data_IF_871443786427
#
_entry.id   IF_871443786427
#
_cell.length_a   1.000
_cell.length_b   1.000
_cell.length_c   1.000
_cell.angle_alpha   90.00
_cell.angle_beta   90.00
_cell.angle_gamma   90.00
#
_symmetry.space_group_name_H-M   'P 1'
#
loop_
_entity.id
_entity.type
_entity.pdbx_description
1 polymer ?
#
# COMPACT_ATOMS: atom_id res chain seq x y z
N UNK A 1 -62.43 33.87 13.63
CA UNK A 1 -62.65 33.47 14.97
C UNK A 1 -63.50 32.42 15.25
N UNK A 2 -63.56 31.27 15.92
CA UNK A 2 -64.57 29.80 16.11
C UNK A 2 -64.20 28.96 15.48
N UNK A 3 -63.60 28.08 16.08
CA UNK A 3 -63.31 26.55 16.47
C UNK A 3 -64.18 25.61 16.12
N UNK A 4 -63.52 24.82 15.44
CA UNK A 4 -64.57 23.44 15.97
C UNK A 4 -63.76 22.09 15.76
N UNK A 5 -63.69 21.41 16.71
CA UNK A 5 -62.90 20.10 16.38
C UNK A 5 -63.24 18.68 16.33
N UNK A 6 -63.24 17.89 15.49
CA UNK A 6 -63.54 16.81 15.15
C UNK A 6 -62.74 15.49 14.80
N UNK A 7 -63.00 14.68 15.61
CA UNK A 7 -62.15 13.39 16.43
C UNK A 7 -61.39 12.73 14.62
N UNK A 8 -60.34 12.25 14.83
CA UNK A 8 -59.43 11.25 13.99
C UNK A 8 -59.40 10.28 14.63
N UNK A 9 -59.77 8.65 14.84
CA UNK A 9 -59.67 7.78 15.45
C UNK A 9 -58.12 6.82 14.85
N UNK A 10 -57.67 6.28 16.60
CA UNK A 10 -57.10 5.72 16.63
C UNK A 10 -56.60 4.66 15.94
N UNK A 11 -55.02 4.43 14.77
CA UNK A 11 -55.20 2.53 14.28
C UNK A 11 -54.09 2.88 15.39
N UNK A 12 -54.56 1.64 15.65
CA UNK A 12 -53.57 0.91 16.13
C UNK A 12 -52.74 -0.17 15.37
N UNK A 13 -51.39 -0.10 15.25
CA UNK A 13 -50.50 -0.82 14.82
C UNK A 13 -49.59 -1.19 15.87
N UNK A 14 -49.89 -2.74 15.93
CA UNK A 14 -49.06 -3.84 16.39
C UNK A 14 -47.89 -3.68 15.77
N UNK A 15 -46.59 -3.36 16.74
CA UNK A 15 -45.81 -4.27 16.41
C UNK A 15 -45.34 -5.43 16.95
N UNK A 16 -44.39 -6.39 16.02
CA UNK A 16 -44.51 -7.64 16.30
C UNK A 16 -42.98 -7.65 17.76
N UNK A 17 -43.81 -8.22 18.97
CA UNK A 17 -42.69 -8.00 19.93
C UNK A 17 -41.54 -9.16 19.41
N UNK A 18 -40.25 -8.64 19.48
CA UNK A 18 -38.80 -9.41 19.26
C UNK A 18 -38.85 -10.38 20.52
N UNK A 19 -39.03 -11.25 20.59
CA UNK A 19 -38.24 -12.33 22.10
C UNK A 19 -37.05 -12.72 21.32
N UNK A 20 -36.78 -12.15 23.11
CA UNK A 20 -35.27 -12.19 23.31
C UNK A 20 -35.23 -13.49 23.71
N UNK A 21 -34.71 -14.66 23.18
CA UNK A 21 -34.19 -15.55 23.39
C UNK A 21 -32.88 -15.54 24.03
N UNK A 22 -32.84 -15.34 25.19
CA UNK A 22 -31.25 -15.59 26.01
C UNK A 22 -30.49 -16.71 25.37
N UNK A 23 -29.68 -16.66 24.49
CA UNK A 23 -28.71 -17.30 24.69
C UNK A 23 -27.59 -17.36 25.55
N UNK A 24 -27.01 -18.85 25.96
CA UNK A 24 -25.70 -18.72 26.74
C UNK A 24 -24.31 -18.58 26.51
N UNK A 25 -23.85 -18.13 26.97
CA UNK A 25 -22.25 -17.23 26.03
C UNK A 25 -21.45 -18.30 25.33
N UNK A 26 -21.63 -18.13 24.62
CA UNK A 26 -21.27 -19.17 23.49
C UNK A 26 -19.46 -18.77 23.67
N UNK A 27 -18.56 -20.05 23.75
CA UNK A 27 -17.45 -19.44 24.44
C UNK A 27 -16.89 -19.46 22.87
N UNK A 28 -16.56 -18.35 22.91
CA UNK A 28 -15.51 -17.89 21.53
C UNK A 28 -14.40 -19.18 21.85
N UNK A 29 -14.08 -19.82 20.58
CA UNK A 29 -12.76 -20.47 20.47
C UNK A 29 -11.67 -19.17 21.37
N UNK A 30 -10.99 -19.76 22.40
CA UNK A 30 -9.91 -18.74 22.74
C UNK A 30 -8.54 -19.48 21.77
N UNK A 31 -8.79 -19.24 20.69
CA UNK A 31 -7.44 -19.41 19.58
C UNK A 31 -6.18 -18.67 20.73
N UNK A 32 -5.32 -19.62 21.39
CA UNK A 32 -4.30 -19.31 22.33
C UNK A 32 -3.15 -18.95 21.26
N UNK A 33 -3.40 -17.41 21.28
CA UNK A 33 -2.01 -16.58 20.06
C UNK A 33 -0.99 -17.18 20.97
N UNK A 34 -0.47 -18.23 20.99
CA UNK A 34 1.03 -19.13 20.85
C UNK A 34 1.72 -19.15 19.39
N UNK A 35 2.34 -17.62 18.54
CA UNK A 35 3.26 -18.26 18.05
C UNK A 35 3.15 -17.04 16.79
N UNK A 36 3.14 -16.05 16.65
CA UNK A 36 3.13 -15.31 15.49
C UNK A 36 4.69 -14.47 15.48
N UNK A 37 5.84 -15.12 15.95
CA UNK A 37 7.34 -15.22 15.95
C UNK A 37 7.47 -14.79 14.57
N UNK A 38 8.02 -13.81 14.25
CA UNK A 38 8.84 -13.73 12.53
C UNK A 38 9.74 -14.74 11.90
N UNK A 39 9.59 -15.37 11.57
CA UNK A 39 10.41 -16.30 11.15
C UNK A 39 10.87 -15.78 9.40
N UNK A 40 12.28 -16.02 9.23
CA UNK A 40 13.01 -15.91 8.02
C UNK A 40 12.53 -16.97 6.99
N UNK A 41 11.79 -16.09 5.81
CA UNK A 41 11.38 -16.84 4.43
C UNK A 41 11.69 -16.08 2.95
N UNK A 42 12.11 -17.23 2.43
CA UNK A 42 13.11 -16.78 0.77
C UNK A 42 11.96 -16.39 -0.38
N UNK A 43 11.73 -15.20 -0.76
CA UNK A 43 10.74 -15.13 -1.48
C UNK A 43 11.28 -16.02 -3.33
N UNK A 44 10.36 -16.47 -3.58
CA UNK A 44 10.56 -17.58 -4.77
C UNK A 44 10.76 -16.50 -6.48
N UNK A 45 10.37 -15.46 -6.35
CA UNK A 45 10.68 -14.60 -7.31
C UNK A 45 12.64 -14.16 -7.13
N UNK A 46 12.72 -13.39 -6.50
CA UNK A 46 13.92 -13.15 -6.70
C UNK A 46 15.11 -13.46 -5.62
N UNK A 47 14.65 -14.27 -4.48
CA UNK A 47 15.11 -15.12 -3.77
C UNK A 47 15.77 -13.90 -2.13
N UNK A 48 15.23 -13.01 -1.93
CA UNK A 48 15.24 -11.83 -1.21
C UNK A 48 14.43 -13.31 0.04
N UNK A 49 15.38 -12.96 1.09
CA UNK A 49 14.76 -13.35 2.36
C UNK A 49 13.87 -12.26 2.85
N UNK A 50 12.90 -12.82 3.77
CA UNK A 50 12.22 -11.32 4.87
C UNK A 50 11.94 -12.38 6.07
N UNK A 51 11.85 -11.65 7.42
CA UNK A 51 11.58 -11.84 8.53
C UNK A 51 10.27 -11.79 8.42
N UNK A 52 9.02 -12.68 8.34
CA UNK A 52 7.63 -12.73 8.51
C UNK A 52 7.12 -13.39 9.73
N UNK A 53 5.71 -12.98 9.83
CA UNK A 53 4.95 -14.04 10.73
C UNK A 53 4.23 -14.85 9.73
N UNK A 54 3.86 -16.30 9.92
CA UNK A 54 3.51 -16.99 9.66
C UNK A 54 2.21 -17.04 8.67
N UNK A 55 0.95 -16.06 9.88
CA UNK A 55 0.19 -15.57 9.22
C UNK A 55 -0.09 -14.87 8.21
N UNK A 56 0.99 -13.96 8.07
CA UNK A 56 1.24 -12.72 6.73
C UNK A 56 1.66 -13.89 5.68
N UNK A 57 2.37 -14.99 5.98
CA UNK A 57 2.79 -15.84 5.26
C UNK A 57 1.57 -16.70 4.07
N UNK A 58 1.25 -17.29 4.91
CA UNK A 58 -0.26 -17.77 4.51
C UNK A 58 -1.10 -17.04 3.87
N UNK A 59 -1.28 -15.44 3.92
CA UNK A 59 -1.86 -14.63 3.51
C UNK A 59 -1.23 -14.39 1.91
N UNK A 60 -0.13 -13.81 1.71
CA UNK A 60 0.46 -13.89 0.37
C UNK A 60 -0.01 -15.20 -0.30
N UNK A 61 0.52 -16.14 0.46
CA UNK A 61 0.60 -17.85 -0.59
C UNK A 61 -1.18 -17.70 -1.39
N UNK A 62 -2.07 -17.45 -0.17
CA UNK A 62 -3.47 -17.46 -0.64
C UNK A 62 -3.91 -15.97 -2.15
N UNK A 63 -2.94 -15.30 -2.16
CA UNK A 63 -2.95 -14.03 -3.21
C UNK A 63 -2.43 -14.96 -4.66
N UNK A 64 -1.18 -15.39 -4.08
CA UNK A 64 -0.39 -15.50 -5.19
C UNK A 64 -0.01 -17.27 -5.75
N UNK A 65 -1.29 -17.81 -5.87
CA UNK A 65 -1.07 -19.35 -6.55
C UNK A 65 -0.12 -20.01 -5.27
N UNK A 66 -0.13 -20.19 -4.49
CA UNK A 66 0.24 -20.84 -2.95
C UNK A 66 2.08 -20.64 -2.42
N UNK A 67 2.27 -19.36 -3.81
CA UNK A 67 3.72 -18.85 -3.83
C UNK A 67 3.95 -17.88 -2.51
N UNK A 68 5.11 -18.08 -2.18
CA UNK A 68 5.56 -17.07 -0.89
C UNK A 68 6.71 -15.90 -1.82
N UNK A 69 6.22 -14.52 -1.78
CA UNK A 69 6.78 -13.28 -2.69
C UNK A 69 7.26 -12.01 -2.06
N UNK A 70 7.92 -11.63 -1.71
CA UNK A 70 8.72 -10.19 -1.02
C UNK A 70 7.68 -9.28 -0.94
N UNK A 71 8.21 -8.16 0.17
CA UNK A 71 7.18 -7.17 -0.76
C UNK A 71 7.40 -6.46 -1.92
N UNK A 72 8.55 -6.42 -1.80
CA UNK A 72 8.88 -5.75 -3.69
C UNK A 72 8.17 -6.46 -4.66
N UNK A 73 8.13 -7.77 -4.74
CA UNK A 73 7.89 -8.59 -5.80
C UNK A 73 6.12 -8.47 -5.60
N UNK A 74 5.62 -8.25 -4.55
CA UNK A 74 4.21 -8.01 -4.57
C UNK A 74 3.62 -6.63 -5.38
N UNK A 75 4.27 -5.63 -4.96
CA UNK A 75 3.91 -4.64 -5.37
C UNK A 75 4.36 -4.62 -7.21
N UNK A 76 5.70 -5.11 -7.70
CA UNK A 76 5.94 -5.35 -9.01
C UNK A 76 4.84 -6.24 -10.18
N UNK A 77 4.60 -7.12 -9.19
CA UNK A 77 3.21 -7.78 -9.58
C UNK A 77 1.57 -6.86 -9.96
N UNK A 78 1.58 -6.39 -8.87
CA UNK A 78 0.50 -5.41 -9.08
C UNK A 78 0.73 -4.25 -9.74
N UNK A 79 1.40 -3.61 -10.13
CA UNK A 79 2.26 -2.51 -11.37
C UNK A 79 2.13 -3.78 -12.63
N UNK A 80 2.64 -4.91 -13.14
CA UNK A 80 2.53 -5.44 -13.86
C UNK A 80 1.13 -6.08 -14.37
N UNK A 81 -0.20 -5.93 -13.65
CA UNK A 81 -1.37 -5.80 -13.81
C UNK A 81 -2.10 -4.16 -14.12
N UNK A 82 -1.56 -3.45 -13.80
CA UNK A 82 -1.87 -2.06 -14.41
C UNK A 82 -1.46 -2.04 -15.42
N UNK A 83 0.00 -1.60 -15.61
CA UNK A 83 0.96 -0.98 -16.84
C UNK A 83 0.38 -1.59 -17.75
N UNK A 84 -0.05 -2.65 -18.46
CA UNK A 84 -0.23 -2.96 -19.59
C UNK A 84 -1.94 -2.54 -19.87
N UNK A 85 -1.95 -2.21 -21.43
CA UNK A 85 -3.32 -1.46 -21.86
C UNK A 85 -4.13 -2.59 -22.05
N UNK A 86 -3.71 -3.66 -22.30
CA UNK A 86 -4.64 -5.37 -21.72
C UNK A 86 -4.88 -5.69 -20.39
N UNK A 87 -5.85 -5.58 -19.78
CA UNK A 87 -6.03 -6.57 -18.18
C UNK A 87 -5.32 -7.72 -18.25
N UNK A 88 -4.43 -7.84 -17.99
CA UNK A 88 -3.47 -9.21 -17.23
C UNK A 88 -4.49 -9.55 -15.87
N UNK A 89 -4.25 -11.20 -16.16
CA UNK A 89 -4.17 -11.84 -14.98
C UNK A 89 -3.49 -12.06 -13.64
N UNK A 90 -3.88 -12.04 -12.76
CA UNK A 90 -2.81 -11.93 -11.76
C UNK A 90 -1.79 -12.70 -11.87
N UNK A 91 -2.37 -13.94 -11.98
CA UNK A 91 -1.55 -15.05 -12.58
C UNK A 91 -0.28 -14.95 -13.92
N UNK A 92 -0.76 -14.39 -14.80
CA UNK A 92 -0.57 -13.37 -15.97
C UNK A 92 0.47 -12.69 -15.74
N UNK A 93 0.53 -11.77 -14.83
CA UNK A 93 1.41 -11.01 -13.84
C UNK A 93 2.19 -11.68 -13.39
N UNK A 94 2.02 -12.23 -12.52
CA UNK A 94 3.16 -13.05 -11.68
C UNK A 94 3.95 -13.91 -12.69
N UNK A 95 3.63 -14.75 -13.60
CA UNK A 95 4.15 -15.26 -14.34
C UNK A 95 5.35 -14.95 -15.22
N UNK A 96 4.83 -13.31 -15.58
CA UNK A 96 5.94 -12.57 -16.38
C UNK A 96 7.27 -12.06 -15.54
N UNK A 97 6.09 -11.56 -14.23
CA UNK A 97 7.52 -10.89 -13.10
C UNK A 97 8.76 -11.89 -12.88
N UNK A 98 7.95 -13.67 -12.27
CA UNK A 98 9.20 -14.83 -12.20
C UNK A 98 9.94 -14.75 -13.11
N UNK A 99 9.49 -14.87 -14.22
CA UNK A 99 10.51 -14.87 -15.44
C UNK A 99 11.22 -13.97 -15.88
N UNK A 100 11.26 -13.03 -15.28
CA UNK A 100 11.77 -11.44 -15.44
C UNK A 100 12.70 -11.87 -14.16
N UNK A 101 12.73 -12.19 -13.18
CA UNK A 101 13.02 -12.15 -11.96
C UNK A 101 14.31 -13.15 -12.13
N UNK A 102 13.55 -14.39 -12.85
CA UNK A 102 14.84 -15.79 -13.38
C UNK A 102 16.07 -15.38 -14.50
N UNK A 103 15.55 -14.86 -15.09
CA UNK A 103 16.20 -14.12 -16.32
C UNK A 103 17.45 -13.55 -15.45
N UNK A 104 17.15 -12.46 -14.81
CA UNK A 104 18.08 -11.79 -14.26
C UNK A 104 19.11 -12.34 -12.99
N UNK A 105 18.50 -13.36 -12.89
CA UNK A 105 19.28 -14.53 -11.99
C UNK A 105 20.42 -15.33 -12.38
N UNK A 106 20.15 -15.94 -13.58
CA UNK A 106 20.59 -16.26 -14.59
C UNK A 106 21.43 -15.80 -15.85
N UNK A 107 21.60 -14.62 -16.09
CA UNK A 107 22.71 -13.45 -16.40
C UNK A 107 23.83 -13.70 -16.12
N UNK A 108 24.79 -13.81 -16.83
CA UNK A 108 25.57 -13.42 -16.57
C UNK A 108 26.31 -12.02 -16.50
N UNK A 109 27.18 -11.16 -15.65
CA UNK A 109 27.64 -10.06 -15.62
C UNK A 109 28.11 -9.80 -17.35
N UNK A 110 28.08 -8.36 -17.94
CA UNK A 110 28.17 -8.33 -19.20
C UNK A 110 29.86 -8.11 -19.57
N UNK A 111 30.71 -8.29 -20.00
CA UNK A 111 32.22 -8.59 -20.45
C UNK A 111 32.91 -7.47 -19.76
N UNK A 112 32.44 -6.70 -19.84
CA UNK A 112 33.05 -5.05 -19.06
C UNK A 112 31.76 -4.47 -18.27
N UNK A 113 31.61 -5.38 -17.03
CA UNK A 113 30.87 -4.77 -15.65
C UNK A 113 31.09 -3.19 -15.81
N UNK A 114 31.91 -2.82 -15.20
CA UNK A 114 32.28 -1.60 -15.04
C UNK A 114 32.17 -0.28 -15.79
N UNK A 115 32.11 -1.01 -17.22
CA UNK A 115 32.09 0.32 -17.77
C UNK A 115 30.97 0.81 -18.73
N UNK A 116 30.24 -0.81 -18.20
CA UNK A 116 28.92 -0.46 -18.48
C UNK A 116 28.04 0.32 -17.38
N UNK A 117 28.28 -0.45 -16.09
CA UNK A 117 27.88 0.86 -15.07
C UNK A 117 27.91 2.24 -15.23
N UNK A 118 29.31 2.85 -15.54
CA UNK A 118 30.28 4.25 -15.92
C UNK A 118 28.99 4.53 -16.44
N UNK A 119 28.64 3.97 -17.70
CA UNK A 119 27.99 4.39 -19.01
C UNK A 119 26.50 5.01 -18.58
N UNK A 120 26.05 3.97 -17.50
CA UNK A 120 24.67 3.76 -17.27
C UNK A 120 24.82 4.95 -16.41
N UNK A 121 25.43 4.93 -15.71
CA UNK A 121 25.67 6.25 -14.55
C UNK A 121 25.45 7.60 -15.32
N UNK A 122 26.42 7.64 -15.61
CA UNK A 122 26.69 8.76 -16.91
C UNK A 122 25.72 8.95 -17.98
N UNK A 123 24.74 8.39 -17.95
CA UNK A 123 23.27 8.28 -18.97
C UNK A 123 22.43 9.21 -17.79
N UNK A 124 22.22 8.26 -16.25
CA UNK A 124 21.02 9.21 -15.24
C UNK A 124 21.40 10.35 -15.04
N UNK A 125 22.87 10.42 -15.33
CA UNK A 125 23.19 11.63 -14.69
C UNK A 125 23.00 13.23 -14.90
N UNK A 126 23.24 12.67 -16.68
CA UNK A 126 22.90 13.99 -18.07
C UNK A 126 21.11 13.45 -18.10
N UNK A 127 20.53 13.09 -18.12
CA UNK A 127 18.96 12.72 -17.82
C UNK A 127 18.14 13.43 -16.61
N UNK A 128 19.52 14.13 -16.10
CA UNK A 128 19.04 14.55 -14.07
C UNK A 128 19.30 15.80 -14.90
N UNK A 129 19.92 16.21 -15.28
CA UNK A 129 20.30 17.67 -15.59
C UNK A 129 20.02 18.70 -16.68
N UNK A 130 19.20 17.85 -17.35
CA UNK A 130 18.06 18.17 -18.66
C UNK A 130 16.71 18.06 -18.12
N UNK A 131 16.07 17.49 -17.16
CA UNK A 131 15.17 18.09 -16.59
C UNK A 131 14.68 19.32 -16.24
N UNK A 132 13.47 20.21 -16.48
CA UNK A 132 13.65 21.82 -16.01
C UNK A 132 13.86 21.32 -14.61
N UNK A 133 14.49 21.75 -14.41
CA UNK A 133 14.62 22.51 -12.44
C UNK A 133 13.66 23.22 -12.47
N UNK A 134 12.14 22.79 -11.89
CA UNK A 134 11.62 23.77 -11.86
C UNK A 134 12.57 24.84 -10.65
N UNK A 135 12.27 26.37 -11.12
CA UNK A 135 12.86 27.14 -10.54
C UNK A 135 12.20 26.96 -8.83
N UNK A 136 13.79 26.60 -8.01
CA UNK A 136 13.20 26.29 -6.55
C UNK A 136 12.57 28.33 -6.65
N UNK A 137 11.70 28.11 -5.74
CA UNK A 137 10.62 28.72 -5.40
C UNK A 137 11.16 29.20 -3.90
N UNK A 138 12.81 29.32 -3.69
CA UNK A 138 13.57 30.21 -2.59
C UNK A 138 12.39 31.20 -2.43
N UNK A 139 11.22 31.01 -1.59
CA UNK A 139 10.88 31.96 -0.38
C UNK A 139 11.84 33.10 -0.14
N UNK A 140 12.40 34.43 -1.10
CA UNK A 140 13.22 35.47 -0.34
C UNK A 140 11.85 35.95 0.71
N UNK A 141 12.87 36.21 1.83
CA UNK A 141 11.94 36.18 3.54
C UNK A 141 10.87 37.42 3.14
N UNK A 142 10.34 37.28 4.16
CA UNK A 142 8.94 37.89 3.98
C UNK A 142 8.86 39.64 4.19
N UNK A 143 8.84 40.06 2.76
CA UNK A 143 8.07 41.27 3.08
C UNK A 143 6.56 41.52 3.54
N UNK A 144 6.57 41.90 4.55
CA UNK A 144 5.10 42.62 4.85
C UNK A 144 4.06 43.41 4.15
N UNK A 145 3.17 42.46 3.18
CA UNK A 145 1.81 43.26 3.01
C UNK A 145 0.44 42.57 2.87
N UNK A 146 -0.19 43.26 3.57
CA UNK A 146 -1.31 42.71 3.85
C UNK A 146 -2.61 42.32 2.73
N UNK A 147 -3.33 41.67 3.34
CA UNK A 147 -4.36 41.06 2.50
C UNK A 147 -4.11 40.51 1.08
N UNK A 148 -4.58 38.76 1.09
CA UNK A 148 -5.12 38.41 0.00
C UNK A 148 -5.87 36.77 0.30
N UNK A 149 -6.63 36.38 0.51
CA UNK A 149 -7.63 35.24 1.10
C UNK A 149 -7.50 34.12 0.30
N UNK A 150 -6.30 33.06 0.22
CA UNK A 150 -6.32 32.29 -0.70
C UNK A 150 -5.73 30.81 0.56
N UNK A 151 -6.33 30.03 1.48
CA UNK A 151 -5.84 28.82 2.21
C UNK A 151 -5.60 27.58 0.99
N UNK A 152 -3.81 27.31 0.78
CA UNK A 152 -3.44 26.37 0.45
C UNK A 152 -3.62 25.77 1.71
N UNK A 153 -3.72 24.24 0.89
CA UNK A 153 -3.64 22.97 1.82
C UNK A 153 -2.52 22.53 2.34
N UNK A 154 -1.45 23.13 3.07
CA UNK A 154 -0.53 23.06 4.05
C UNK A 154 -0.28 21.94 5.07
N UNK A 155 0.08 21.29 4.06
CA UNK A 155 0.56 19.31 4.77
C UNK A 155 1.44 20.16 5.44
N UNK A 156 1.39 20.23 7.16
CA UNK A 156 2.46 20.35 7.79
C UNK A 156 4.01 19.13 7.80
N UNK A 157 5.03 19.47 7.56
CA UNK A 157 6.24 18.27 7.92
C UNK A 157 5.86 17.64 8.54
N UNK A 158 5.98 16.90 9.28
CA UNK A 158 6.39 16.16 10.63
C UNK A 158 7.62 16.62 10.86
N UNK A 159 7.98 17.19 11.99
CA UNK A 159 9.89 16.90 12.79
C UNK A 159 9.21 16.02 13.35
N UNK A 160 10.15 14.73 12.71
CA UNK A 160 10.68 13.94 13.84
C UNK A 160 11.80 13.99 13.11
N UNK A 161 12.60 14.06 14.30
CA UNK A 161 14.20 14.89 14.58
C UNK A 161 15.36 13.56 13.87
N UNK A 162 16.30 14.51 13.25
CA UNK A 162 17.67 13.69 13.50
C UNK A 162 18.20 13.14 15.20
N UNK A 163 18.53 11.86 15.66
CA UNK A 163 19.32 11.83 16.58
C UNK A 163 20.90 12.49 16.23
N UNK A 164 21.47 13.25 17.17
CA UNK A 164 22.52 13.57 17.24
C UNK A 164 23.82 12.22 17.15
N UNK A 165 24.60 11.96 16.49
CA UNK A 165 25.96 11.24 16.83
C UNK A 165 26.54 12.43 18.04
N UNK A 166 26.42 11.66 19.04
CA UNK A 166 27.95 11.83 20.20
C UNK A 166 28.64 10.65 20.12
#
# INVERSE_FOLDING_TARGET
MTTSLLSDPTMLISTPEVMIASHPPSQAPTTQISGDEPEPVTCDCCGLTEECTQSYIEMIRGRYMGKWICGLCSEAVKYEVIRTKRLLTPEEAMARHMNTCYKFKCSSPPPNPTGHLISAMRQILRRSLDSPRMPRSMPSSPSKDEDDDCVPNVLSRSDSCFASLT
#
